data_IF_552514991044
#
_entry.id   IF_552514991044
#
_cell.length_a   1.000
_cell.length_b   1.000
_cell.length_c   1.000
_cell.angle_alpha   90.00
_cell.angle_beta   90.00
_cell.angle_gamma   90.00
#
_symmetry.space_group_name_H-M   'P 1'
#
loop_
_entity.id
_entity.type
_entity.pdbx_description
1 polymer ?
#
# COMPACT_ATOMS: atom_id res chain seq x y z
N UNK A 1 13.30 -2.22 8.59
CA UNK A 1 12.81 -4.00 9.12
C UNK A 1 14.44 -4.85 8.49
N UNK A 2 14.83 -4.77 7.29
CA UNK A 2 15.31 -5.92 6.85
C UNK A 2 16.92 -5.75 7.55
N UNK A 3 17.38 -4.62 7.90
CA UNK A 3 18.71 -4.54 8.70
C UNK A 3 18.35 -5.06 10.21
N UNK A 4 17.52 -5.17 10.30
CA UNK A 4 17.27 -6.04 12.16
C UNK A 4 17.15 -7.29 11.88
N UNK A 5 16.59 -7.79 10.63
CA UNK A 5 16.21 -9.57 10.42
C UNK A 5 17.74 -10.29 9.64
N UNK A 6 18.46 -8.93 9.02
CA UNK A 6 19.76 -9.23 8.48
C UNK A 6 21.05 -9.73 9.28
N UNK A 7 20.66 -9.14 10.42
CA UNK A 7 21.70 -9.28 11.79
C UNK A 7 21.51 -10.43 12.64
N UNK A 8 20.57 -11.27 12.46
CA UNK A 8 19.80 -12.37 13.22
C UNK A 8 20.96 -13.58 11.91
N UNK A 9 20.88 -13.46 10.72
CA UNK A 9 21.91 -14.58 10.19
C UNK A 9 23.26 -14.04 10.65
N UNK A 10 23.86 -13.03 11.48
CA UNK A 10 25.23 -13.23 12.27
C UNK A 10 25.59 -14.37 13.09
N UNK A 11 23.82 -14.55 13.88
CA UNK A 11 23.80 -15.68 14.99
C UNK A 11 24.38 -16.79 14.91
N UNK A 12 25.22 -17.87 15.78
CA UNK A 12 25.72 -18.69 16.04
C UNK A 12 24.59 -20.27 16.05
N UNK A 13 23.47 -19.43 16.16
CA UNK A 13 22.96 -20.72 16.65
C UNK A 13 22.06 -20.51 14.80
N UNK A 14 21.87 -21.85 14.71
CA UNK A 14 21.78 -22.23 13.07
C UNK A 14 20.18 -22.11 12.92
N UNK A 15 19.00 -22.23 13.75
CA UNK A 15 17.76 -21.88 13.26
C UNK A 15 17.17 -20.60 13.05
N UNK A 16 18.40 -19.41 14.20
CA UNK A 16 18.07 -18.39 13.85
C UNK A 16 18.56 -17.75 12.87
N UNK A 17 19.88 -18.19 12.45
CA UNK A 17 20.41 -17.76 11.27
C UNK A 17 19.31 -18.11 9.99
N UNK A 18 18.66 -19.55 9.91
CA UNK A 18 17.78 -19.96 8.99
C UNK A 18 16.48 -18.90 9.22
N UNK A 19 15.80 -18.79 9.90
CA UNK A 19 14.76 -17.93 10.20
C UNK A 19 14.82 -16.51 9.76
N UNK A 20 15.76 -15.55 10.30
CA UNK A 20 16.70 -14.21 9.90
C UNK A 20 16.71 -14.14 8.82
N UNK A 21 17.19 -14.94 7.71
CA UNK A 21 17.85 -14.85 6.57
C UNK A 21 16.45 -14.88 6.36
N UNK A 22 15.65 -15.81 6.03
CA UNK A 22 14.29 -16.25 5.20
C UNK A 22 13.42 -14.74 5.38
N UNK A 23 13.32 -14.30 6.67
CA UNK A 23 12.61 -13.03 6.73
C UNK A 23 13.03 -11.78 6.26
N UNK A 24 14.16 -11.87 6.35
CA UNK A 24 14.84 -10.66 5.62
C UNK A 24 14.78 -10.81 4.24
N UNK A 25 14.88 -11.93 3.51
CA UNK A 25 14.56 -11.85 2.11
C UNK A 25 13.56 -11.49 1.94
N UNK A 26 12.04 -12.44 2.16
CA UNK A 26 10.88 -12.30 2.39
C UNK A 26 10.21 -10.94 2.40
N UNK A 27 10.88 -10.24 3.45
CA UNK A 27 10.60 -8.54 3.47
C UNK A 27 10.75 -7.99 2.50
N UNK A 28 12.26 -8.02 1.72
CA UNK A 28 13.11 -7.52 1.00
C UNK A 28 12.31 -7.44 -0.40
N UNK A 29 12.02 -9.05 -1.16
CA UNK A 29 10.94 -9.16 -2.11
C UNK A 29 9.55 -8.65 -1.97
N UNK A 30 8.84 -8.45 -0.78
CA UNK A 30 7.64 -8.26 -0.71
C UNK A 30 7.48 -6.56 -0.97
N UNK A 31 8.32 -5.68 -0.10
CA UNK A 31 8.45 -4.27 -0.64
C UNK A 31 8.80 -3.75 -2.08
N UNK A 32 9.95 -4.75 -2.50
CA UNK A 32 10.37 -4.52 -4.03
C UNK A 32 9.51 -5.18 -5.08
N UNK A 33 9.45 -6.69 -5.32
CA UNK A 33 8.43 -7.43 -5.98
C UNK A 33 6.64 -6.86 -5.93
N UNK A 34 6.66 -7.49 -5.05
CA UNK A 34 5.03 -7.70 -4.44
C UNK A 34 4.42 -6.02 -4.68
N UNK A 35 5.03 -4.84 -4.16
CA UNK A 35 4.65 -3.78 -3.97
C UNK A 35 4.71 -2.90 -5.24
N UNK A 36 6.09 -2.82 -5.87
CA UNK A 36 6.13 -2.43 -6.94
C UNK A 36 5.97 -2.56 -7.96
N UNK A 37 5.12 -4.32 -8.36
CA UNK A 37 5.14 -5.08 -9.75
C UNK A 37 4.00 -5.24 -9.31
N UNK A 38 3.69 -6.66 -8.44
CA UNK A 38 2.13 -7.65 -8.34
C UNK A 38 1.34 -6.42 -8.01
N UNK A 39 1.28 -5.70 -7.20
CA UNK A 39 0.05 -4.88 -6.60
C UNK A 39 -0.48 -3.86 -7.26
N UNK A 40 0.19 -2.86 -8.47
CA UNK A 40 -0.25 -2.36 -9.03
C UNK A 40 -0.48 -3.01 -10.31
N UNK A 41 -0.39 -4.26 -10.75
CA UNK A 41 -0.39 -4.78 -12.46
C UNK A 41 -1.79 -5.53 -11.52
N UNK A 42 -1.96 -6.44 -10.18
CA UNK A 42 -3.80 -7.03 -9.70
C UNK A 42 -4.67 -5.60 -10.00
N UNK A 43 -4.09 -4.36 -9.47
CA UNK A 43 -4.68 -3.83 -8.74
C UNK A 43 -5.52 -3.02 -10.50
N UNK A 44 -4.73 -3.19 -11.76
CA UNK A 44 -5.14 -2.89 -12.70
C UNK A 44 -6.01 -4.12 -13.32
N UNK A 45 -5.92 -5.32 -13.08
CA UNK A 45 -5.90 -6.13 -13.78
C UNK A 45 -7.70 -6.41 -13.24
N UNK A 46 -7.95 -6.09 -11.70
CA UNK A 46 -8.85 -5.95 -11.27
C UNK A 46 -9.96 -5.26 -11.42
N UNK A 47 -9.16 -4.38 -11.92
CA UNK A 47 -10.21 -2.37 -11.68
C UNK A 47 -10.98 -1.86 -11.01
N UNK A 48 -12.19 -1.99 -10.79
CA UNK A 48 -13.51 -1.82 -10.15
C UNK A 48 -13.91 -2.76 -9.26
N UNK A 49 -13.48 -4.17 -9.29
CA UNK A 49 -13.74 -5.07 -8.37
C UNK A 49 -12.81 -4.83 -7.12
N UNK A 50 -11.84 -4.52 -6.90
CA UNK A 50 -10.52 -4.09 -5.94
C UNK A 50 -11.04 -2.78 -4.97
N UNK A 51 -12.43 -2.05 -5.87
CA UNK A 51 -12.82 -0.90 -4.61
C UNK A 51 -14.43 -1.13 -4.12
N UNK A 52 -14.66 -2.26 -4.45
CA UNK A 52 -16.36 -2.88 -4.43
C UNK A 52 -16.11 -2.92 -3.05
N UNK A 53 -17.12 -1.83 -2.87
CA UNK A 53 -17.48 -1.61 -1.21
C UNK A 53 -19.11 -2.31 -1.03
N UNK A 54 -19.39 -3.20 -0.32
CA UNK A 54 -20.98 -3.22 -0.27
C UNK A 54 -21.64 -2.42 0.25
N UNK A 55 -22.85 -1.96 -0.44
CA UNK A 55 -24.03 -1.37 -0.07
C UNK A 55 -24.40 -0.83 1.26
N UNK A 56 -24.46 -2.09 2.55
CA UNK A 56 -24.51 -1.90 3.58
C UNK A 56 -23.37 -1.41 4.56
N UNK A 57 -22.40 -1.13 3.83
CA UNK A 57 -21.21 -0.04 4.57
C UNK A 57 -21.28 0.86 4.68
N UNK A 58 -21.87 1.59 2.94
CA UNK A 58 -21.86 2.85 2.56
C UNK A 58 -23.08 3.51 3.70
N UNK A 59 -24.05 2.54 4.29
CA UNK A 59 -25.28 3.56 4.84
C UNK A 59 -24.65 3.48 6.62
N UNK A 60 -23.28 3.19 7.06
CA UNK A 60 -22.54 2.97 7.87
C UNK A 60 -21.59 3.97 8.39
N UNK A 61 -21.37 4.60 7.03
CA UNK A 61 -19.37 5.69 7.33
C UNK A 61 -20.69 6.52 7.12
N UNK A 62 -20.52 7.27 7.90
CA UNK A 62 -20.95 8.87 8.07
C UNK A 62 -19.89 9.86 7.22
N UNK A 63 -20.19 10.54 6.41
CA UNK A 63 -18.98 11.59 5.53
C UNK A 63 -18.79 11.48 4.25
N UNK A 64 -19.36 11.10 3.24
CA UNK A 64 -19.61 11.27 1.64
C UNK A 64 -19.66 12.44 1.57
N UNK A 65 -19.44 13.63 2.18
CA UNK A 65 -20.26 14.99 1.58
C UNK A 65 -18.93 15.25 1.91
N UNK A 66 -18.04 16.01 1.00
CA UNK A 66 -16.79 16.72 0.77
C UNK A 66 -17.06 18.16 -0.35
N UNK A 67 -17.77 19.07 -0.07
CA UNK A 67 -18.13 19.84 -0.57
C UNK A 67 -16.86 20.18 -1.63
N UNK A 68 -16.84 19.84 -2.94
CA UNK A 68 -15.52 20.11 -3.65
C UNK A 68 -15.40 21.69 -3.90
N UNK A 69 -15.24 22.18 -3.30
CA UNK A 69 -14.57 24.04 -3.01
C UNK A 69 -14.15 23.82 -4.44
N UNK A 70 -14.99 24.78 -5.77
CA UNK A 70 -13.90 24.62 -6.75
C UNK A 70 -13.55 25.85 -6.77
N UNK A 71 -12.49 26.16 -6.61
CA UNK A 71 -11.93 27.47 -6.81
C UNK A 71 -12.10 28.29 -8.06
N UNK A 72 -13.13 29.44 -8.19
CA UNK A 72 -13.14 29.95 -9.59
C UNK A 72 -12.30 30.97 -9.93
N UNK A 73 -11.51 30.15 -10.82
CA UNK A 73 -10.42 30.83 -12.04
C UNK A 73 -11.29 31.16 -12.92
N UNK A 74 -11.75 32.52 -12.88
CA UNK A 74 -12.63 32.95 -14.25
C UNK A 74 -12.69 34.74 -13.72
N UNK A 75 -12.08 35.54 -14.39
CA UNK A 75 -12.60 36.80 -14.70
C UNK A 75 -12.35 37.66 -13.21
N UNK A 76 -10.92 37.88 -13.31
CA UNK A 76 -10.13 40.03 -12.99
C UNK A 76 -8.97 39.80 -14.24
N UNK A 77 -9.28 39.29 -15.17
CA UNK A 77 -8.83 40.23 -16.74
C UNK A 77 -9.36 41.03 -17.40
N UNK A 78 -10.84 41.60 -16.99
CA UNK A 78 -10.61 42.25 -17.78
C UNK A 78 -12.24 43.71 -16.19
N UNK A 79 -11.56 44.24 -16.59
CA UNK A 79 -12.01 45.61 -15.77
C UNK A 79 -11.13 46.37 -15.62
#
# INVERSE_FOLDING_TARGET
MIVVFSAFGLSSIIILKQIGFGLALAILLDATIVRALVVPATMRLMGDANWWSPKWLDKLLPGKGHPVVREKEEEESEE
#
